data_IF_313617178315
#
_entry.id   IF_313617178315
#
_cell.length_a   1.000
_cell.length_b   1.000
_cell.length_c   1.000
_cell.angle_alpha   90.00
_cell.angle_beta   90.00
_cell.angle_gamma   90.00
#
_symmetry.space_group_name_H-M   'P 1'
#
loop_
_entity.id
_entity.type
_entity.pdbx_description
1 polymer ?
#
# COMPACT_ATOMS: atom_id res chain seq x y z
N UNK A 1 19.04 40.12 -4.88
CA UNK A 1 20.86 40.69 -4.09
C UNK A 1 20.41 39.40 -2.44
N UNK A 2 20.02 38.29 -2.54
CA UNK A 2 19.22 37.42 -1.63
C UNK A 2 20.49 36.16 -2.06
N UNK A 3 21.28 34.84 -0.85
CA UNK A 3 21.89 33.96 -1.10
C UNK A 3 20.77 33.00 -1.50
N UNK A 4 20.19 32.29 -1.93
CA UNK A 4 19.62 31.20 -2.37
C UNK A 4 20.56 29.86 -2.49
N UNK A 5 21.20 29.47 -1.44
CA UNK A 5 22.18 27.96 -1.26
C UNK A 5 20.87 26.95 -1.78
N UNK A 6 21.14 25.61 -2.84
CA UNK A 6 20.29 24.46 -3.69
C UNK A 6 20.99 23.88 -2.21
N UNK A 7 19.96 22.98 -1.67
CA UNK A 7 19.81 22.08 -1.13
C UNK A 7 19.63 21.04 -1.35
N UNK A 8 19.57 19.66 -1.94
CA UNK A 8 19.40 18.51 -2.73
C UNK A 8 18.93 17.88 -1.79
N UNK A 9 17.61 16.84 -2.18
CA UNK A 9 16.74 15.93 -1.00
C UNK A 9 16.48 14.90 -1.52
N UNK A 10 16.36 13.52 -0.61
CA UNK A 10 16.01 12.14 -1.52
C UNK A 10 15.08 11.80 -0.88
N UNK A 11 13.86 11.04 -1.60
CA UNK A 11 13.45 10.43 -1.05
C UNK A 11 13.94 9.01 -1.15
N UNK A 12 13.63 8.64 0.25
CA UNK A 12 14.65 6.94 0.71
C UNK A 12 13.46 6.22 1.11
N UNK A 13 11.96 6.45 0.70
CA UNK A 13 10.99 4.79 1.02
C UNK A 13 10.33 4.55 -0.05
N UNK A 14 9.60 3.65 0.38
CA UNK A 14 8.74 2.95 -0.79
C UNK A 14 8.93 1.97 -1.02
N UNK A 15 7.69 1.11 -1.67
CA UNK A 15 7.83 -0.17 -2.67
C UNK A 15 8.72 -0.25 -3.21
N UNK A 16 9.36 0.93 -4.25
CA UNK A 16 10.10 0.66 -4.92
C UNK A 16 11.70 0.22 -4.42
N UNK A 17 12.29 0.28 -3.33
CA UNK A 17 13.40 0.04 -2.56
C UNK A 17 13.25 -1.34 -1.63
N UNK A 18 12.07 -1.62 -1.25
CA UNK A 18 11.62 -2.42 -0.43
C UNK A 18 11.87 -3.72 -1.64
N UNK A 19 10.76 -3.73 -2.60
CA UNK A 19 10.92 -4.92 -3.54
C UNK A 19 12.20 -5.22 -4.46
N UNK A 20 13.25 -4.15 -4.51
CA UNK A 20 14.64 -4.42 -5.02
C UNK A 20 15.16 -4.80 -3.71
N UNK A 21 15.33 -4.88 -2.59
CA UNK A 21 15.54 -5.76 -1.57
C UNK A 21 14.95 -7.13 -1.28
N UNK A 22 13.51 -7.27 -1.74
CA UNK A 22 13.05 -8.87 -2.05
C UNK A 22 13.19 -9.21 -3.05
N UNK A 23 13.81 -8.68 -4.47
CA UNK A 23 14.31 -9.54 -5.25
C UNK A 23 15.33 -9.97 -5.14
N UNK A 24 16.49 -9.45 -4.48
CA UNK A 24 17.76 -9.95 -3.82
C UNK A 24 17.56 -10.99 -2.92
N UNK A 25 16.88 -11.18 -1.86
CA UNK A 25 16.30 -11.70 -1.24
C UNK A 25 15.61 -13.39 -2.20
N UNK A 26 15.04 -12.89 -2.80
CA UNK A 26 14.30 -14.18 -4.17
C UNK A 26 15.57 -14.81 -4.49
N UNK A 27 16.82 -13.63 -4.73
CA UNK A 27 17.88 -14.78 -5.75
C UNK A 27 18.73 -15.19 -5.07
N UNK A 28 18.73 -14.96 -3.95
CA UNK A 28 19.72 -15.84 -2.88
C UNK A 28 18.45 -16.63 -2.10
N UNK A 29 17.53 -17.72 -2.25
CA UNK A 29 16.55 -18.14 -2.07
C UNK A 29 16.09 -18.18 -0.44
N UNK A 30 16.34 -16.49 -0.05
CA UNK A 30 15.44 -16.31 1.38
C UNK A 30 13.87 -16.15 0.89
N UNK A 31 13.57 -15.93 2.37
CA UNK A 31 12.17 -15.42 2.43
C UNK A 31 11.88 -14.07 3.38
N UNK A 32 11.31 -13.27 2.68
CA UNK A 32 11.22 -11.78 3.44
C UNK A 32 10.90 -12.06 4.33
N UNK A 33 9.66 -13.03 4.34
CA UNK A 33 8.53 -13.02 5.90
C UNK A 33 9.13 -13.25 7.06
N UNK A 34 10.82 -14.36 6.69
CA UNK A 34 11.57 -14.92 8.00
C UNK A 34 12.63 -13.81 8.76
N UNK A 35 12.62 -12.58 7.60
CA UNK A 35 13.15 -11.80 8.17
C UNK A 35 12.90 -10.76 9.22
N UNK A 36 13.86 -10.65 9.90
CA UNK A 36 13.34 -9.73 10.87
C UNK A 36 13.22 -8.32 10.32
N UNK A 37 12.24 -7.56 10.86
CA UNK A 37 11.56 -6.22 9.97
C UNK A 37 13.16 -5.14 10.71
N UNK A 38 13.31 -5.22 11.33
CA UNK A 38 14.48 -4.54 11.66
C UNK A 38 15.99 -4.25 11.01
N UNK A 39 16.18 -5.83 10.59
CA UNK A 39 17.50 -5.94 9.56
C UNK A 39 16.53 -5.70 8.13
N UNK A 40 15.60 -5.80 7.84
CA UNK A 40 14.93 -5.96 6.53
C UNK A 40 14.47 -4.16 5.69
N UNK A 41 14.84 -3.37 7.54
CA UNK A 41 14.91 -1.74 6.97
C UNK A 41 15.79 -1.19 6.70
N UNK A 42 16.98 -1.96 7.67
CA UNK A 42 18.36 -1.67 7.60
C UNK A 42 19.06 -1.81 5.84
N UNK A 43 18.92 -3.27 5.90
CA UNK A 43 19.04 -3.28 4.18
C UNK A 43 18.34 -2.43 3.32
N UNK A 44 17.19 -1.80 3.41
CA UNK A 44 16.98 -0.79 2.83
C UNK A 44 17.32 0.65 3.08
N UNK A 45 17.56 0.85 4.48
CA UNK A 45 18.50 1.88 4.64
C UNK A 45 19.51 2.36 3.78
N UNK A 46 20.59 1.08 3.45
CA UNK A 46 21.41 0.81 3.04
C UNK A 46 21.71 0.89 1.54
N UNK A 47 20.59 0.38 0.81
CA UNK A 47 20.16 0.16 -0.39
C UNK A 47 20.41 2.06 -0.59
N UNK A 48 19.45 2.51 0.13
CA UNK A 48 18.85 4.30 -0.43
C UNK A 48 20.12 4.72 -0.24
N UNK A 49 20.70 4.83 0.86
CA UNK A 49 22.22 5.43 1.03
C UNK A 49 23.10 5.10 -0.24
N UNK A 50 23.38 4.20 -0.91
CA UNK A 50 24.06 3.60 -2.03
C UNK A 50 23.67 4.71 -2.95
N UNK A 51 22.85 4.95 -3.00
CA UNK A 51 21.84 5.46 -4.36
C UNK A 51 22.06 6.92 -4.42
N UNK A 52 22.21 7.73 -3.25
CA UNK A 52 22.68 9.07 -2.95
C UNK A 52 23.96 8.86 -3.33
N UNK A 53 24.67 8.48 -3.07
CA UNK A 53 26.45 7.98 -3.31
C UNK A 53 26.41 8.95 -4.73
N UNK A 54 25.76 7.80 -5.20
CA UNK A 54 26.05 7.40 -6.68
C UNK A 54 25.27 8.83 -7.53
N UNK A 55 24.01 9.24 -7.22
CA UNK A 55 23.21 10.73 -7.50
C UNK A 55 24.37 11.41 -7.43
N UNK A 56 24.58 11.96 -6.45
CA UNK A 56 25.36 13.04 -5.79
C UNK A 56 26.57 12.97 -7.05
N UNK A 57 27.37 11.93 -7.13
CA UNK A 57 28.52 12.00 -8.39
C UNK A 57 27.90 12.02 -9.21
N UNK A 58 26.48 11.79 -9.69
CA UNK A 58 26.36 12.35 -11.47
C UNK A 58 25.59 13.15 -11.51
N UNK A 59 25.08 14.23 -10.28
CA UNK A 59 24.58 15.53 -10.86
C UNK A 59 25.67 16.25 -9.97
N UNK A 60 27.03 16.67 -10.26
CA UNK A 60 28.09 16.64 -9.84
C UNK A 60 28.59 16.71 -11.17
N UNK A 61 28.82 15.65 -11.77
CA UNK A 61 29.84 15.14 -13.16
C UNK A 61 28.69 16.33 -14.48
N UNK A 62 27.24 16.36 -13.87
CA UNK A 62 25.94 17.23 -15.06
C UNK A 62 26.38 18.67 -14.52
N UNK A 63 26.81 19.18 -13.89
CA UNK A 63 27.34 20.32 -13.39
C UNK A 63 26.54 20.99 -12.58
N UNK A 64 25.50 20.28 -12.08
CA UNK A 64 24.50 20.77 -10.58
C UNK A 64 25.70 21.31 -9.51
N UNK A 65 25.50 22.68 -9.05
CA UNK A 65 25.81 23.42 -7.90
C UNK A 65 25.24 23.39 -6.88
N UNK A 66 25.42 22.64 -5.57
CA UNK A 66 24.63 22.65 -4.37
C UNK A 66 25.20 22.45 -3.52
N UNK A 67 24.80 22.32 -2.31
CA UNK A 67 25.30 21.52 -0.59
C UNK A 67 24.96 20.27 -0.69
N UNK A 68 26.21 19.52 -1.47
CA UNK A 68 25.51 18.36 -1.50
C UNK A 68 26.52 17.38 -0.08
N UNK A 69 27.13 18.26 0.98
CA UNK A 69 27.69 17.64 1.80
C UNK A 69 26.23 17.58 3.30
N UNK A 70 25.44 18.92 3.09
CA UNK A 70 24.14 19.00 4.08
C UNK A 70 22.81 18.22 3.23
N UNK A 71 22.96 17.78 2.93
CA UNK A 71 22.00 17.28 1.89
C UNK A 71 20.70 16.93 2.84
N UNK A 72 19.17 17.10 2.33
CA UNK A 72 18.49 16.79 2.95
C UNK A 72 18.01 15.37 2.67
N UNK A 73 17.23 14.34 3.59
CA UNK A 73 16.92 12.63 3.28
C UNK A 73 15.70 12.31 4.16
N UNK A 74 14.65 11.98 3.90
CA UNK A 74 13.49 11.32 4.22
C UNK A 74 13.83 10.24 5.72
N UNK A 75 14.98 9.62 5.34
CA UNK A 75 15.41 8.41 6.15
C UNK A 75 16.33 9.14 7.25
N UNK A 76 16.85 10.18 7.45
CA UNK A 76 17.46 10.83 8.52
C UNK A 76 16.38 10.45 10.18
N UNK A 77 17.02 10.64 10.79
CA UNK A 77 16.50 10.25 12.23
C UNK A 77 15.54 11.52 12.78
N UNK A 78 16.15 13.05 12.54
CA UNK A 78 15.76 14.00 12.55
C UNK A 78 14.47 14.55 11.80
N UNK A 79 14.47 14.16 10.49
CA UNK A 79 13.30 13.56 9.30
C UNK A 79 12.11 12.98 9.83
N UNK A 80 12.60 12.15 10.02
CA UNK A 80 11.60 11.39 11.08
C UNK A 80 10.81 11.67 12.09
N UNK A 81 11.81 12.07 12.91
CA UNK A 81 11.10 12.44 14.24
C UNK A 81 10.59 13.73 14.17
N UNK A 82 10.97 14.58 12.86
CA UNK A 82 9.89 15.79 12.95
C UNK A 82 8.58 15.40 12.21
N UNK A 83 8.18 13.95 11.15
CA UNK A 83 7.55 14.32 10.84
C UNK A 83 6.47 13.25 11.90
N UNK A 84 7.23 12.47 12.27
CA UNK A 84 6.28 11.66 14.12
C UNK A 84 5.69 13.30 15.01
N UNK A 85 6.51 14.32 14.85
CA UNK A 85 6.09 15.51 15.97
C UNK A 85 4.73 16.24 15.24
N UNK A 86 4.80 16.52 14.04
CA UNK A 86 4.13 17.13 13.22
C UNK A 86 2.51 16.27 13.51
N UNK A 87 2.29 15.00 13.42
CA UNK A 87 1.96 13.89 13.11
C UNK A 87 0.66 13.51 14.22
N UNK A 88 1.57 13.79 15.26
CA UNK A 88 1.16 13.90 16.97
C UNK A 88 0.52 15.39 17.23
N UNK A 89 0.52 16.31 15.93
CA UNK A 89 -0.17 18.07 16.52
C UNK A 89 -1.75 17.09 16.40
N UNK A 90 -2.19 16.49 14.91
CA UNK A 90 -3.41 15.89 14.65
C UNK A 90 -3.79 14.62 15.47
N UNK A 91 -3.25 14.06 16.20
CA UNK A 91 -3.39 13.36 17.05
C UNK A 91 -4.25 14.06 18.52
N UNK A 92 -3.29 15.09 18.95
CA UNK A 92 -3.72 15.55 20.32
C UNK A 92 -4.84 16.64 19.70
N UNK A 93 -4.87 16.96 18.51
CA UNK A 93 -5.77 18.10 18.08
C UNK A 93 -7.81 17.42 17.70
N UNK A 94 -7.35 16.41 17.76
CA UNK A 94 -8.72 15.16 17.54
C UNK A 94 -8.67 14.87 15.95
N UNK A 95 -7.89 15.48 15.34
CA UNK A 95 -8.20 15.27 13.77
C UNK A 95 -7.67 13.98 13.50
N UNK A 96 -7.03 13.45 13.89
CA UNK A 96 -6.41 12.02 13.37
C UNK A 96 -7.45 10.85 14.49
N UNK A 97 -8.03 10.03 13.98
CA UNK A 97 -8.45 8.96 14.48
C UNK A 97 -8.54 7.54 13.68
N UNK A 98 -8.15 6.53 14.22
CA UNK A 98 -8.64 5.30 14.06
C UNK A 98 -9.78 4.83 13.33
N UNK A 99 -9.92 4.44 11.92
CA UNK A 99 -10.99 4.11 11.20
C UNK A 99 -11.04 3.11 10.24
N UNK A 100 -12.14 2.05 9.86
CA UNK A 100 -12.03 1.42 8.32
C UNK A 100 -12.37 2.02 7.27
N UNK A 101 -11.23 1.73 6.34
CA UNK A 101 -11.99 2.35 4.96
C UNK A 101 -11.35 0.93 3.99
N UNK A 102 -12.12 0.67 3.02
CA UNK A 102 -11.56 -0.05 2.20
C UNK A 102 -10.45 0.47 1.18
N UNK A 103 -9.56 0.28 1.17
CA UNK A 103 -8.68 0.17 0.21
C UNK A 103 -8.01 -0.73 -0.88
N UNK A 104 -7.03 -0.17 -2.17
CA UNK A 104 -6.89 -1.09 -2.96
C UNK A 104 -5.64 -1.88 -1.74
N UNK A 105 -5.62 -3.10 -2.06
CA UNK A 105 -4.33 -4.13 -1.67
C UNK A 105 -3.36 -5.35 -2.81
N UNK A 106 -2.41 -4.84 -2.69
CA UNK A 106 -1.58 -6.11 -3.15
C UNK A 106 -1.52 -6.95 -2.45
N UNK A 107 -1.85 -8.32 -2.99
CA UNK A 107 -1.87 -9.61 -2.12
C UNK A 107 -0.36 -10.17 -2.08
N UNK A 108 0.28 -9.38 -3.62
CA UNK A 108 2.11 -10.15 -3.48
C UNK A 108 2.41 -9.40 -2.21
N UNK A 109 2.84 -7.86 -2.46
CA UNK A 109 3.65 -6.82 -2.26
C UNK A 109 2.88 -7.15 -0.41
N UNK A 110 1.73 -7.53 0.00
CA UNK A 110 1.09 -7.31 1.32
C UNK A 110 0.85 -6.44 2.16
N UNK A 111 0.79 -5.23 1.12
CA UNK A 111 0.43 -3.85 1.61
C UNK A 111 -0.82 -3.18 0.56
N UNK A 112 -1.17 -1.63 1.42
CA UNK A 112 -2.66 -1.09 0.63
C UNK A 112 -1.73 -0.09 -0.62
N UNK A 113 -2.13 -0.14 -1.97
CA UNK A 113 -1.51 0.51 -2.50
C UNK A 113 -2.18 2.16 -2.66
N UNK A 114 -1.31 2.67 -3.35
CA UNK A 114 -2.07 4.26 -3.77
C UNK A 114 -2.90 4.18 -5.26
N UNK A 115 -3.60 4.99 -5.06
CA UNK A 115 -4.42 5.36 -7.01
C UNK A 115 -3.00 5.30 -7.63
N UNK A 116 -1.97 6.10 -7.73
CA UNK A 116 -1.26 5.89 -8.89
C UNK A 116 -0.30 4.34 -8.83
N UNK A 117 -0.24 3.74 -8.21
CA UNK A 117 0.42 2.43 -7.81
C UNK A 117 -0.56 1.40 -8.97
N UNK A 118 -1.69 1.61 -8.72
CA UNK A 118 -2.70 0.59 -9.68
C UNK A 118 -2.76 0.60 -11.25
N UNK A 119 -2.11 -0.53 -11.47
CA UNK A 119 -2.69 -0.61 -13.19
C UNK A 119 -3.98 -1.52 -13.61
N UNK A 120 -4.42 -1.37 -14.49
CA UNK A 120 -5.93 -1.66 -15.02
C UNK A 120 -5.55 -2.39 -16.58
N UNK A 121 -5.62 -4.01 -16.41
CA UNK A 121 -5.44 -4.73 -17.10
C UNK A 121 -6.45 -5.46 -16.88
N UNK A 122 -6.35 -5.95 -19.08
CA UNK A 122 -7.83 -6.66 -19.39
C UNK A 122 -7.62 -8.22 -18.63
N UNK A 123 -8.73 -9.08 -18.09
CA UNK A 123 -8.71 -9.68 -16.87
C UNK A 123 -10.00 -10.66 -17.51
N UNK A 124 -9.41 -12.22 -18.16
CA UNK A 124 -10.60 -12.70 -17.76
C UNK A 124 -10.66 -13.34 -16.42
N UNK A 125 -12.03 -13.45 -15.74
CA UNK A 125 -12.32 -14.24 -14.75
C UNK A 125 -13.60 -15.06 -14.97
N UNK A 126 -13.56 -16.36 -14.26
CA UNK A 126 -15.13 -16.89 -14.27
C UNK A 126 -16.07 -16.28 -13.37
N UNK A 127 -17.72 -16.09 -13.63
CA UNK A 127 -18.70 -15.35 -13.37
C UNK A 127 -19.38 -16.83 -13.53
N UNK A 128 -20.51 -16.32 -11.68
CA UNK A 128 -21.12 -17.92 -11.37
C UNK A 128 -22.60 -17.25 -11.26
N UNK A 129 -23.97 -17.80 -11.37
CA UNK A 129 -24.97 -17.79 -11.30
C UNK A 129 -25.37 -18.38 -9.61
N UNK A 130 -25.89 -18.49 -8.43
CA UNK A 130 -26.07 -18.73 -7.05
C UNK A 130 -27.53 -18.75 -7.61
N UNK A 131 -28.09 -19.75 -6.93
CA UNK A 131 -29.38 -19.99 -6.71
C UNK A 131 -29.63 -19.98 -5.21
N UNK A 132 -29.86 -19.47 -4.63
CA UNK A 132 -30.54 -19.07 -3.43
C UNK A 132 -32.11 -19.83 -3.10
N UNK A 133 -32.36 -21.15 -2.37
CA UNK A 133 -33.91 -21.34 -2.44
C UNK A 133 -34.31 -20.03 -1.39
N UNK A 134 -35.80 -20.18 -1.46
CA UNK A 134 -36.71 -19.34 -0.63
C UNK A 134 -36.79 -20.13 0.40
N UNK A 135 -36.63 -19.92 1.95
CA UNK A 135 -36.49 -21.05 2.93
C UNK A 135 -38.25 -20.22 3.18
N UNK A 136 -38.34 -19.15 4.25
CA UNK A 136 -39.68 -19.08 4.29
C UNK A 136 -40.29 -18.01 3.50
N UNK A 137 -41.71 -17.51 2.98
CA UNK A 137 -42.19 -16.01 2.86
C UNK A 137 -43.92 -16.10 3.07
N UNK A 138 -43.92 -14.68 3.13
CA UNK A 138 -45.64 -14.99 3.02
C UNK A 138 -46.14 -14.22 1.91
N UNK A 139 -45.14 -14.46 0.67
CA UNK A 139 -45.86 -14.04 -0.08
C UNK A 139 -46.30 -15.48 -1.41
N UNK A 140 -47.06 -16.42 -1.62
CA UNK A 140 -47.37 -17.13 -2.24
C UNK A 140 -46.72 -17.75 -3.48
N UNK A 141 -46.30 -16.21 -4.42
CA UNK A 141 -45.72 -16.50 -5.80
C UNK A 141 -43.95 -16.83 -5.18
N UNK A 142 -43.64 -16.67 -3.86
CA UNK A 142 -42.26 -16.80 -3.99
C UNK A 142 -42.12 -18.41 -3.36
N UNK A 143 -43.04 -18.97 -3.29
CA UNK A 143 -43.28 -20.13 -2.40
C UNK A 143 -42.91 -21.60 -3.24
N UNK A 144 -41.58 -22.18 -3.05
CA UNK A 144 -40.60 -22.81 -3.91
C UNK A 144 -39.84 -22.53 -4.85
N UNK A 145 -39.58 -21.12 -4.42
CA UNK A 145 -39.11 -20.38 -5.72
C UNK A 145 -37.12 -20.07 -5.41
N UNK A 146 -36.42 -19.89 -5.92
CA UNK A 146 -34.70 -19.32 -5.84
C UNK A 146 -34.64 -18.29 -5.81
N UNK A 147 -33.74 -17.10 -5.05
CA UNK A 147 -33.35 -15.99 -5.11
C UNK A 147 -32.11 -16.18 -6.08
N UNK A 148 -31.65 -15.59 -7.74
CA UNK A 148 -30.55 -16.06 -7.97
C UNK A 148 -30.01 -14.84 -8.32
N UNK A 149 -28.48 -15.05 -8.13
CA UNK A 149 -27.62 -13.97 -7.61
C UNK A 149 -26.63 -14.21 -9.15
N UNK A 150 -26.15 -13.24 -9.84
CA UNK A 150 -24.75 -13.46 -10.30
C UNK A 150 -23.47 -12.31 -9.92
N UNK A 151 -22.26 -12.75 -9.71
CA UNK A 151 -20.97 -12.27 -9.69
C UNK A 151 -20.02 -12.47 -9.97
N UNK A 152 -19.05 -12.03 -10.71
CA UNK A 152 -17.78 -12.00 -10.88
C UNK A 152 -16.64 -12.35 -10.20
N UNK A 153 -17.14 -12.41 -9.11
CA UNK A 153 -16.05 -12.02 -7.33
C UNK A 153 -17.13 -13.39 -6.73
N UNK A 154 -16.66 -14.67 -7.12
CA UNK A 154 -17.28 -15.79 -6.31
C UNK A 154 -16.81 -15.40 -4.72
N UNK A 155 -16.01 -15.16 -4.48
CA UNK A 155 -15.60 -14.79 -2.79
C UNK A 155 -16.58 -13.70 -1.86
N UNK A 156 -17.72 -13.25 -2.50
CA UNK A 156 -18.39 -12.42 -2.09
C UNK A 156 -19.64 -13.02 -1.45
N UNK A 157 -19.85 -14.46 -2.17
CA UNK A 157 -21.07 -14.90 -1.53
C UNK A 157 -21.35 -15.20 -0.21
N UNK A 158 -20.76 -15.61 0.85
CA UNK A 158 -20.77 -15.19 1.95
C UNK A 158 -21.35 -13.80 2.97
N UNK A 159 -20.94 -12.63 1.97
CA UNK A 159 -21.61 -11.49 1.96
C UNK A 159 -23.12 -11.08 1.55
N UNK A 160 -23.52 -11.73 0.51
CA UNK A 160 -24.50 -11.89 -0.48
C UNK A 160 -25.93 -12.49 0.46
N UNK A 161 -25.40 -13.56 1.21
CA UNK A 161 -26.26 -14.67 1.38
C UNK A 161 -26.19 -13.76 3.30
N UNK A 162 -25.46 -12.86 4.11
CA UNK A 162 -25.77 -12.50 5.12
C UNK A 162 -26.77 -11.12 4.71
N UNK A 163 -26.73 -10.62 3.48
CA UNK A 163 -27.64 -9.14 3.21
C UNK A 163 -29.37 -10.04 2.49
N UNK A 164 -29.26 -10.89 2.18
CA UNK A 164 -30.74 -11.80 2.06
C UNK A 164 -31.28 -12.45 3.22
N UNK A 165 -30.64 -12.81 4.07
CA UNK A 165 -31.06 -13.25 5.43
C UNK A 165 -31.29 -11.78 6.30
N UNK A 166 -31.00 -10.72 6.08
CA UNK A 166 -30.61 -9.45 7.05
C UNK A 166 -32.48 -8.76 6.19
N UNK A 167 -32.70 -9.24 5.20
CA UNK A 167 -34.22 -8.29 4.64
C UNK A 167 -35.76 -9.03 5.31
N UNK A 168 -35.31 -10.38 6.27
CA UNK A 168 -36.41 -10.98 6.67
C UNK A 168 -37.08 -10.21 8.20
N UNK A 169 -36.33 -8.84 8.85
CA UNK A 169 -36.37 -8.13 9.41
C UNK A 169 -37.60 -7.24 9.18
#
# INVERSE_FOLDING_TARGET
>A
GRDSVYVPGWDCHGLPIEWKIEEQYKKNKKNKDEVPIKDFRQECREFAKSWIDVHIKEFKRLGVVGDFENYYSTMSYEAEAQIVRELGKFLLDGSLYQGFKPVLWSTVEKTALADAEVEYLDHTSNTIYVAFKVKETNKDFLKDSSIIIWTTTPWTIPVSYTHLTAADD
#
